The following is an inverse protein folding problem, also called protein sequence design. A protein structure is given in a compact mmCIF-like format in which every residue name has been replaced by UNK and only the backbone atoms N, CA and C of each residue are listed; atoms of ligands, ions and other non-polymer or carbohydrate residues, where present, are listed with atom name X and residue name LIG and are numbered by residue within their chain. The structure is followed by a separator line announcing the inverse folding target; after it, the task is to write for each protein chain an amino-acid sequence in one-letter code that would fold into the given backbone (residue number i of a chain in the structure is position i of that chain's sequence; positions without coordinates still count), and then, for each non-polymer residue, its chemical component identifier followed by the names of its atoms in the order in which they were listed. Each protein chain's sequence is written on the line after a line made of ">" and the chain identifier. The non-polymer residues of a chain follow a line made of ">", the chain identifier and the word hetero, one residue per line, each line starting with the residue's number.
data_IF_548328094531
#
_entry.id   IF_548328094531
#
_cell.length_a   1.000
_cell.length_b   1.000
_cell.length_c   1.000
_cell.angle_alpha   90.00
_cell.angle_beta   90.00
_cell.angle_gamma   90.00
#
_symmetry.space_group_name_H-M   'P 1'
#
loop_
_entity.id
_entity.type
_entity.pdbx_description
1 polymer ?
#
# COMPACT_ATOMS: atom_id res chain seq x y z
N UNK A 1 4.58 84.58 -41.53
CA UNK A 1 4.16 83.24 -42.12
C UNK A 1 5.21 82.41 -41.64
N UNK A 2 5.02 81.69 -40.99
CA UNK A 2 4.31 80.33 -40.53
C UNK A 2 5.28 79.26 -41.41
N UNK A 3 5.75 78.48 -40.59
CA UNK A 3 5.60 76.45 -40.60
C UNK A 3 7.46 76.64 -40.48
N UNK A 4 7.82 75.77 -39.20
CA UNK A 4 7.21 74.41 -38.65
C UNK A 4 7.30 72.77 -39.50
N UNK A 5 8.30 71.84 -39.09
CA UNK A 5 7.88 70.72 -39.16
C UNK A 5 9.55 70.76 -39.40
N UNK A 6 10.19 68.80 -38.93
CA UNK A 6 9.64 67.92 -37.59
C UNK A 6 10.30 67.01 -37.60
N UNK A 7 11.04 67.15 -36.55
CA UNK A 7 11.80 65.74 -36.19
C UNK A 7 11.21 64.37 -35.69
N UNK A 8 10.88 63.48 -36.12
CA UNK A 8 9.87 62.35 -35.73
C UNK A 8 11.01 61.71 -34.75
N UNK A 9 10.06 61.66 -33.97
CA UNK A 9 10.96 60.60 -32.35
C UNK A 9 10.67 59.08 -33.06
N UNK A 10 11.64 58.65 -33.29
CA UNK A 10 12.46 56.94 -32.88
C UNK A 10 12.33 56.27 -31.41
N UNK A 11 11.93 56.29 -30.77
CA UNK A 11 11.95 55.78 -29.38
C UNK A 11 10.85 54.97 -28.61
N UNK A 12 10.11 54.68 -29.30
CA UNK A 12 8.98 54.31 -28.15
C UNK A 12 9.03 52.53 -28.46
N UNK A 13 9.77 51.65 -29.49
CA UNK A 13 9.29 50.52 -29.81
C UNK A 13 10.21 49.34 -28.88
N UNK A 14 11.72 49.87 -28.42
CA UNK A 14 12.45 49.03 -27.65
C UNK A 14 12.28 48.99 -26.39
N UNK A 15 11.46 49.79 -25.41
CA UNK A 15 11.31 49.75 -24.32
C UNK A 15 10.13 48.86 -23.72
N UNK A 16 9.50 48.51 -24.35
CA UNK A 16 8.13 47.37 -24.03
C UNK A 16 8.84 45.62 -24.21
N UNK A 17 9.58 45.85 -24.86
CA UNK A 17 9.96 44.42 -24.90
C UNK A 17 11.27 44.41 -23.89
N UNK A 18 12.39 45.34 -23.36
CA UNK A 18 12.73 44.86 -22.01
C UNK A 18 11.85 44.24 -21.01
N UNK A 19 10.99 45.60 -20.44
CA UNK A 19 10.10 45.01 -20.10
C UNK A 19 9.59 43.90 -19.51
N UNK A 20 9.12 43.43 -20.86
CA UNK A 20 7.87 41.80 -20.40
C UNK A 20 9.04 40.86 -20.42
N UNK A 21 10.46 40.68 -20.61
CA UNK A 21 11.32 39.98 -20.57
C UNK A 21 12.14 39.89 -18.97
N UNK A 22 11.82 41.07 -18.37
CA UNK A 22 12.60 41.18 -16.59
C UNK A 22 11.37 40.72 -16.21
N UNK A 23 10.18 40.72 -16.60
CA UNK A 23 8.80 40.41 -15.40
C UNK A 23 8.89 38.83 -15.58
N UNK A 24 9.44 38.13 -17.27
CA UNK A 24 9.32 36.56 -16.75
C UNK A 24 9.96 35.95 -16.29
N UNK A 25 11.27 36.80 -16.50
CA UNK A 25 12.67 36.31 -15.69
C UNK A 25 12.14 36.12 -14.18
N UNK A 26 12.12 37.38 -13.50
CA UNK A 26 11.32 37.85 -12.38
C UNK A 26 10.64 36.23 -11.74
N UNK A 27 9.08 36.08 -12.54
CA UNK A 27 8.17 35.08 -12.71
C UNK A 27 8.87 33.98 -12.36
N UNK A 28 9.36 33.41 -13.36
CA UNK A 28 10.20 31.93 -13.06
C UNK A 28 11.20 31.94 -12.08
N UNK A 29 12.22 33.18 -11.65
CA UNK A 29 12.82 32.77 -10.50
C UNK A 29 11.83 32.74 -9.04
N UNK A 30 10.61 33.52 -8.83
CA UNK A 30 10.18 33.19 -8.04
C UNK A 30 9.31 32.25 -8.35
N UNK A 31 8.87 30.97 -9.27
CA UNK A 31 7.95 29.84 -9.21
C UNK A 31 9.51 28.66 -8.73
N UNK A 32 10.93 28.89 -9.82
CA UNK A 32 11.74 27.96 -8.97
C UNK A 32 12.40 27.89 -8.08
N UNK A 33 12.10 29.40 -6.87
CA UNK A 33 12.17 29.37 -5.84
C UNK A 33 11.15 29.06 -4.20
N UNK A 34 10.33 29.16 -5.00
CA UNK A 34 9.12 28.14 -4.15
C UNK A 34 8.72 26.86 -4.38
N UNK A 35 9.18 26.09 -5.36
CA UNK A 35 9.34 24.85 -5.79
C UNK A 35 10.69 24.52 -4.86
N UNK A 36 11.97 25.35 -5.30
CA UNK A 36 12.86 24.86 -4.72
C UNK A 36 12.89 25.01 -2.78
N UNK A 37 12.01 25.90 -2.04
CA UNK A 37 11.91 26.34 -0.73
C UNK A 37 10.69 24.38 -0.46
N UNK A 38 9.90 24.05 -1.25
CA UNK A 38 9.32 22.91 -1.18
C UNK A 38 10.03 21.83 -1.03
N UNK A 39 10.79 21.23 -1.98
CA UNK A 39 12.01 20.35 -1.81
C UNK A 39 12.72 20.44 -0.72
N UNK A 40 13.51 21.50 -0.40
CA UNK A 40 14.13 21.76 0.82
C UNK A 40 13.31 21.53 1.92
N UNK A 41 12.27 21.83 2.10
CA UNK A 41 11.78 22.27 3.33
C UNK A 41 11.51 20.46 3.73
N UNK A 42 11.28 19.72 3.07
CA UNK A 42 10.99 18.13 3.52
C UNK A 42 9.57 18.04 4.22
N UNK A 43 8.69 19.18 3.61
CA UNK A 43 7.35 18.73 4.03
C UNK A 43 6.38 17.43 3.75
N UNK A 44 7.09 16.85 2.92
CA UNK A 44 6.34 15.35 2.95
C UNK A 44 6.98 13.94 3.24
N UNK A 45 7.36 14.25 4.85
CA UNK A 45 7.44 12.63 5.53
C UNK A 45 5.96 12.41 5.69
N UNK A 46 5.76 11.59 4.68
CA UNK A 46 4.44 10.25 5.08
C UNK A 46 4.74 9.56 6.32
N UNK A 47 4.09 9.57 7.25
CA UNK A 47 4.86 8.58 8.45
C UNK A 47 4.42 7.16 7.86
N UNK A 48 5.22 6.02 7.92
CA UNK A 48 4.85 5.08 7.74
C UNK A 48 3.84 4.46 8.21
N UNK A 49 3.40 3.49 7.50
CA UNK A 49 2.08 3.17 7.99
C UNK A 49 2.07 1.54 8.54
N UNK A 50 2.35 0.92 9.40
CA UNK A 50 2.33 -0.66 9.65
C UNK A 50 1.13 -1.48 8.48
N UNK A 51 2.15 -2.51 8.45
CA UNK A 51 1.84 -3.88 7.84
C UNK A 51 2.30 -5.16 8.13
N UNK A 52 1.45 -6.38 8.11
CA UNK A 52 2.17 -7.89 8.52
C UNK A 52 2.61 -8.13 7.18
N UNK A 53 3.64 -8.71 6.88
CA UNK A 53 4.43 -9.61 5.86
C UNK A 53 4.06 -10.89 6.75
N UNK A 54 3.70 -12.26 6.15
CA UNK A 54 3.29 -13.52 6.20
C UNK A 54 3.76 -14.29 4.86
N UNK A 55 4.22 -15.25 5.58
CA UNK A 55 4.60 -16.87 4.89
C UNK A 55 3.65 -17.79 4.76
N UNK A 56 3.01 -18.12 3.96
CA UNK A 56 2.23 -19.51 3.97
C UNK A 56 2.73 -20.55 3.51
N UNK A 57 2.87 -21.85 3.60
CA UNK A 57 3.19 -22.98 2.92
C UNK A 57 1.73 -24.47 2.80
N UNK A 58 1.70 -24.20 1.83
CA UNK A 58 0.20 -24.53 1.17
C UNK A 58 0.58 -26.63 1.32
N UNK A 59 0.10 -27.56 1.00
CA UNK A 59 0.57 -28.96 1.07
C UNK A 59 -0.91 -29.61 0.22
N UNK A 60 -0.62 -30.33 -1.15
CA UNK A 60 -1.75 -31.05 -1.69
C UNK A 60 -1.30 -31.96 -1.56
N UNK A 61 -2.08 -33.18 -0.91
CA UNK A 61 -1.96 -34.28 -0.57
C UNK A 61 -2.93 -34.83 -1.68
N UNK A 62 -2.25 -36.29 -2.66
CA UNK A 62 -3.65 -37.15 -3.41
C UNK A 62 -3.34 -38.12 -2.72
N UNK A 63 -4.28 -38.71 -2.19
CA UNK A 63 -4.60 -39.92 -1.61
C UNK A 63 -4.66 -40.69 -2.85
N UNK A 64 -3.80 -41.48 -3.24
CA UNK A 64 -3.87 -42.38 -4.95
C UNK A 64 -3.55 -43.70 -3.62
N UNK A 65 -4.42 -44.41 -4.03
CA UNK A 65 -4.73 -45.86 -3.44
C UNK A 65 -6.32 -46.16 -2.82
N UNK A 66 -7.13 -45.80 -2.96
CA UNK A 66 -8.59 -46.34 -2.66
C UNK A 66 -9.21 -46.86 -4.32
N UNK A 67 -9.35 -48.14 -3.75
CA UNK A 67 -10.42 -48.80 -4.66
C UNK A 67 -11.20 -48.17 -5.46
N UNK A 68 -11.68 -48.05 -6.92
CA UNK A 68 -12.75 -47.63 -7.60
C UNK A 68 -14.26 -48.06 -6.96
N UNK A 69 -14.37 -47.04 -6.42
CA UNK A 69 -15.69 -46.74 -5.81
C UNK A 69 -15.93 -45.28 -4.31
N UNK A 70 -15.21 -45.02 -3.63
CA UNK A 70 -15.15 -43.88 -3.13
C UNK A 70 -13.60 -43.11 -3.70
N UNK A 71 -14.54 -41.80 -3.87
CA UNK A 71 -14.12 -40.55 -4.11
C UNK A 71 -12.75 -40.17 -3.33
N UNK A 72 -11.40 -40.31 -3.78
CA UNK A 72 -10.29 -39.73 -3.22
C UNK A 72 -10.57 -38.39 -2.49
N UNK A 73 -10.39 -38.35 -1.46
CA UNK A 73 -10.73 -36.76 -0.59
C UNK A 73 -9.02 -36.98 -1.42
N UNK A 74 -8.73 -35.80 -1.91
CA UNK A 74 -7.46 -34.71 -1.75
C UNK A 74 -7.35 -34.22 -0.69
N UNK A 75 -6.58 -34.70 0.66
CA UNK A 75 -6.04 -33.53 1.48
C UNK A 75 -5.37 -32.00 0.79
N UNK A 76 -6.16 -30.87 1.30
CA UNK A 76 -5.24 -29.70 1.33
C UNK A 76 -4.56 -29.37 3.22
N UNK A 77 -3.72 -29.04 2.83
CA UNK A 77 -3.26 -28.70 4.40
C UNK A 77 -2.25 -27.33 3.91
N UNK A 78 -2.46 -26.09 5.37
CA UNK A 78 -2.00 -25.01 5.02
C UNK A 78 -1.34 -24.73 6.73
N UNK A 79 -0.12 -24.24 6.57
CA UNK A 79 0.41 -23.80 7.94
C UNK A 79 1.11 -22.38 7.30
N UNK A 80 1.18 -21.66 8.89
CA UNK A 80 2.12 -20.59 8.51
C UNK A 80 3.44 -20.28 9.15
N UNK A 81 4.45 -20.25 7.77
CA UNK A 81 5.60 -20.57 8.35
C UNK A 81 6.34 -19.15 9.49
N UNK A 82 5.88 -18.14 8.94
CA UNK A 82 6.38 -16.18 8.94
C UNK A 82 5.37 -15.51 8.86
N UNK A 83 5.57 -14.99 10.07
CA UNK A 83 4.69 -13.69 10.58
C UNK A 83 5.55 -12.36 11.12
N UNK A 84 5.60 -11.42 10.05
CA UNK A 84 6.75 -10.44 10.51
C UNK A 84 5.96 -9.00 10.36
N UNK A 85 6.07 -8.32 11.46
CA UNK A 85 6.04 -6.95 11.85
C UNK A 85 6.60 -5.66 10.88
N UNK A 86 6.22 -5.30 10.25
CA UNK A 86 6.81 -3.98 9.36
C UNK A 86 6.32 -2.76 9.18
N UNK A 87 6.80 -1.98 8.75
CA UNK A 87 6.30 -0.21 8.08
C UNK A 87 6.36 0.15 7.09
N UNK A 88 5.35 0.57 5.97
CA UNK A 88 5.61 0.89 4.77
C UNK A 88 5.23 2.62 4.60
N UNK A 89 5.50 3.04 3.16
CA UNK A 89 4.74 4.53 2.67
C UNK A 89 3.34 4.02 2.76
N UNK A 90 2.55 5.20 3.29
CA UNK A 90 1.35 5.00 2.86
C UNK A 90 0.95 5.26 1.60
N UNK A 91 1.64 5.16 0.39
CA UNK A 91 1.00 4.96 -0.80
C UNK A 91 1.63 3.44 -1.18
N UNK A 92 2.32 3.13 -0.73
CA UNK A 92 2.92 1.68 -1.01
C UNK A 92 2.04 0.74 -0.26
N UNK A 93 1.37 0.54 0.45
CA UNK A 93 0.63 0.07 1.78
C UNK A 93 -0.77 -0.58 1.03
N UNK A 94 -0.52 -2.19 0.91
CA UNK A 94 -1.86 -2.88 -0.03
C UNK A 94 -3.02 -2.59 0.96
N UNK A 95 -3.99 -2.04 0.00
CA UNK A 95 -5.73 -2.11 -0.08
C UNK A 95 -6.37 -2.89 -0.39
N UNK A 96 -5.70 -4.86 0.19
CA UNK A 96 -6.63 -5.55 -0.60
C UNK A 96 -6.50 -5.89 -1.81
N UNK A 97 -6.48 -6.97 -2.20
CA UNK A 97 -6.35 -7.52 -3.66
C UNK A 97 -7.45 -8.93 -3.75
N UNK A 98 -8.01 -9.50 -4.90
CA UNK A 98 -8.61 -10.42 -5.15
C UNK A 98 -8.52 -11.55 -6.87
N UNK A 99 -8.03 -12.55 -6.43
CA UNK A 99 -8.09 -13.27 -7.33
C UNK A 99 -9.01 -14.20 -8.02
N UNK A 100 -9.96 -14.01 -7.58
CA UNK A 100 -11.27 -15.27 -7.85
C UNK A 100 -11.03 -16.07 -7.10
N UNK A 101 -11.73 -17.38 -7.29
CA UNK A 101 -11.65 -18.72 -7.07
C UNK A 101 -11.32 -19.75 -7.94
N UNK A 102 -10.53 -20.92 -7.38
CA UNK A 102 -10.20 -21.04 -5.89
C UNK A 102 -9.05 -20.42 -5.83
N UNK A 103 -8.82 -19.87 -4.13
CA UNK A 103 -7.82 -18.80 -4.02
C UNK A 103 -7.05 -19.62 -2.35
N UNK A 104 -5.82 -18.67 -2.41
CA UNK A 104 -5.74 -18.36 -0.66
C UNK A 104 -5.44 -17.04 -0.25
N UNK A 105 -7.03 -17.25 0.49
CA UNK A 105 -6.98 -15.79 1.14
C UNK A 105 -6.43 -15.71 2.56
N UNK A 106 -5.54 -14.43 3.03
CA UNK A 106 -5.17 -13.79 4.17
C UNK A 106 -5.78 -12.79 4.72
N UNK A 107 -5.76 -12.28 6.12
CA UNK A 107 -6.19 -11.35 6.81
C UNK A 107 -5.41 -11.21 8.04
N UNK A 108 -5.75 -9.83 8.86
CA UNK A 108 -5.34 -9.96 10.21
C UNK A 108 -6.40 -9.45 11.19
N UNK A 109 -6.82 -9.84 12.47
CA UNK A 109 -7.52 -9.22 13.16
C UNK A 109 -7.63 -8.88 14.22
N UNK A 110 -7.31 -7.80 14.39
CA UNK A 110 -6.57 -6.61 16.06
C UNK A 110 -7.84 -6.96 17.10
N UNK A 111 -7.67 -7.68 18.05
CA UNK A 111 -8.06 -7.73 19.05
C UNK A 111 -9.31 -8.26 19.10
N UNK A 112 -9.69 -9.70 18.66
CA UNK A 112 -10.53 -10.22 18.48
C UNK A 112 -11.77 -9.03 17.55
N UNK A 113 -11.40 -8.66 16.79
CA UNK A 113 -12.19 -7.56 16.16
C UNK A 113 -12.26 -6.23 15.98
N UNK A 114 -12.11 -6.19 17.76
CA UNK A 114 -12.50 -4.56 18.31
C UNK A 114 -11.38 -3.61 17.91
N UNK A 115 -10.00 -3.70 17.49
CA UNK A 115 -9.46 -2.83 16.83
C UNK A 115 -9.45 -3.04 15.42
N UNK A 116 -10.03 -3.49 14.92
CA UNK A 116 -10.44 -3.52 13.79
C UNK A 116 -9.67 -5.23 12.56
N UNK A 117 -9.47 -5.15 11.27
CA UNK A 117 -9.71 -5.76 10.58
C UNK A 117 -8.83 -5.46 9.06
N UNK A 118 -7.41 -5.88 8.68
CA UNK A 118 -6.59 -5.65 7.38
C UNK A 118 -7.51 -5.95 6.58
N UNK A 119 -7.07 -4.97 5.16
CA UNK A 119 -7.82 -5.76 3.86
C UNK A 119 -7.11 -6.88 3.80
N UNK A 120 -7.89 -7.91 2.77
CA UNK A 120 -8.02 -9.32 2.27
C UNK A 120 -6.80 -9.13 1.55
N UNK A 121 -5.93 -9.88 1.42
CA UNK A 121 -4.90 -10.13 0.61
C UNK A 121 -5.28 -11.68 -0.04
N UNK A 122 -5.44 -11.53 -1.50
CA UNK A 122 -5.66 -12.95 -1.93
C UNK A 122 -4.78 -13.41 -3.23
N UNK A 123 -4.16 -14.89 -3.60
CA UNK A 123 -3.82 -14.97 -4.22
C UNK A 123 -4.27 -16.02 -5.02
N UNK A 124 -3.74 -16.37 -6.54
CA UNK A 124 -4.72 -17.60 -7.11
C UNK A 124 -4.10 -19.15 -6.35
N UNK A 125 -4.79 -19.92 -5.93
CA UNK A 125 -4.98 -20.98 -5.95
C UNK A 125 -4.02 -21.62 -7.22
N UNK A 126 -2.53 -22.28 -6.75
CA UNK A 126 -2.11 -22.72 -8.02
C UNK A 126 -1.03 -24.35 -7.55
N UNK A 127 -2.03 -24.72 -6.03
CA UNK A 127 -1.47 -26.40 -6.06
C UNK A 127 -1.01 -25.69 -4.57
N UNK A 128 0.37 -26.90 -4.33
CA UNK A 128 1.23 -26.74 -3.01
C UNK A 128 2.45 -25.60 -3.41
N UNK A 129 2.92 -25.02 -2.56
CA UNK A 129 3.49 -24.15 -2.56
C UNK A 129 3.69 -23.16 -1.54
N UNK A 130 4.77 -21.87 -1.48
CA UNK A 130 4.34 -21.07 -0.57
C UNK A 130 3.62 -19.77 -1.27
N UNK A 131 3.41 -19.13 -0.32
CA UNK A 131 2.58 -17.85 -0.78
C UNK A 131 2.47 -16.52 0.26
N UNK A 132 3.16 -15.63 -0.50
CA UNK A 132 3.81 -14.62 0.17
C UNK A 132 2.26 -13.74 0.36
N UNK A 133 2.42 -12.77 1.33
CA UNK A 133 1.26 -12.04 1.83
C UNK A 133 1.77 -10.30 2.37
N UNK A 134 1.23 -9.26 2.08
CA UNK A 134 1.49 -7.74 2.75
C UNK A 134 0.27 -7.64 3.28
N UNK A 135 -0.45 -7.81 4.34
CA UNK A 135 -1.64 -7.29 4.62
C UNK A 135 -1.33 -5.57 5.31
N UNK A 136 -2.15 -4.72 4.67
CA UNK A 136 -1.78 -3.65 5.06
C UNK A 136 -3.49 -3.10 5.88
N UNK A 137 -3.76 -2.10 6.52
CA UNK A 137 -4.56 -2.06 8.02
C UNK A 137 -5.90 -1.04 7.09
N UNK A 138 -6.67 -0.35 7.23
CA UNK A 138 -7.57 0.66 7.11
C UNK A 138 -6.68 2.18 7.90
N UNK A 139 -7.14 3.12 7.19
CA UNK A 139 -6.32 4.00 8.11
C UNK A 139 -7.36 4.90 8.97
N UNK A 140 -6.46 4.40 10.55
CA UNK A 140 -7.10 4.79 11.77
C UNK A 140 -7.46 3.89 12.48
N UNK A 141 -7.40 2.46 11.91
CA UNK A 141 -7.49 0.79 12.34
C UNK A 141 -5.93 0.07 12.52
N UNK A 142 -5.09 0.63 12.46
CA UNK A 142 -3.86 -0.01 12.33
C UNK A 142 -3.87 -0.40 13.80
N UNK A 143 -3.11 -1.57 13.99
CA UNK A 143 -2.39 -2.54 15.14
C UNK A 143 -1.09 -1.32 15.89
N UNK A 144 -1.44 -1.15 17.38
CA UNK A 144 -0.85 -0.23 18.55
C UNK A 144 -0.08 -1.47 18.94
N UNK A 145 1.23 -0.74 19.52
CA UNK A 145 1.67 -1.68 20.33
C UNK A 145 1.08 -2.39 21.67
N UNK A 146 1.24 -3.86 21.97
CA UNK A 146 0.32 -4.68 22.73
C UNK A 146 -0.76 -5.29 22.68
N UNK A 147 -0.83 -4.72 21.17
CA UNK A 147 -2.08 -5.26 20.39
C UNK A 147 -2.12 -6.79 19.96
N UNK A 148 -3.05 -7.65 20.70
CA UNK A 148 -3.75 -8.98 19.81
C UNK A 148 -3.59 -9.20 17.93
N UNK A 149 -2.73 -9.43 17.54
CA UNK A 149 -2.61 -9.62 16.04
C UNK A 149 -2.79 -10.95 15.95
N UNK A 150 -4.38 -11.72 15.49
CA UNK A 150 -4.44 -13.11 14.77
C UNK A 150 -4.46 -12.89 13.46
N UNK A 151 -3.44 -13.38 12.82
CA UNK A 151 -3.38 -13.51 11.08
C UNK A 151 -4.26 -15.08 10.73
N UNK A 152 -5.13 -15.01 9.99
CA UNK A 152 -5.74 -16.28 9.40
C UNK A 152 -5.45 -16.49 8.04
N UNK A 153 -4.99 -17.51 7.51
CA UNK A 153 -4.75 -17.88 6.25
C UNK A 153 -6.12 -18.89 5.73
N UNK A 154 -6.43 -19.14 4.47
CA UNK A 154 -7.45 -19.86 4.48
C UNK A 154 -6.79 -20.37 3.25
N UNK A 155 -7.25 -21.92 2.13
CA UNK A 155 -7.50 -22.05 1.22
C UNK A 155 -8.89 -22.31 0.44
N UNK A 156 -9.23 -22.04 -0.36
CA UNK A 156 -10.76 -22.24 -0.37
C UNK A 156 -10.81 -22.23 -2.23
N UNK A 157 -11.82 -23.63 -2.11
CA UNK A 157 -12.44 -24.05 -3.33
C UNK A 157 -12.99 -23.06 -4.59
N UNK A 158 -13.25 -23.71 -5.77
CA UNK A 158 -13.85 -23.06 -7.02
C UNK A 158 -15.34 -22.33 -6.44
N UNK A 159 -16.10 -22.78 -5.38
CA UNK A 159 -17.32 -22.69 -4.98
C UNK A 159 -17.01 -21.60 -4.14
N UNK A 160 -15.67 -21.21 -3.41
CA UNK A 160 -15.79 -20.37 -2.49
C UNK A 160 -15.70 -21.08 -0.81
N UNK A 161 -15.85 -22.44 -0.74
CA UNK A 161 -15.50 -23.41 0.31
C UNK A 161 -14.06 -23.32 0.92
N UNK A 162 -14.27 -23.12 1.86
CA UNK A 162 -12.75 -23.33 2.83
C UNK A 162 -12.21 -24.95 2.72
N UNK A 163 -11.15 -25.23 2.31
CA UNK A 163 -10.58 -26.67 2.16
C UNK A 163 -9.86 -26.77 3.26
N UNK A 164 -8.84 -25.44 3.90
CA UNK A 164 -7.98 -25.65 4.64
C UNK A 164 -7.79 -23.80 5.52
N UNK A 165 -7.17 -24.27 6.90
CA UNK A 165 -6.90 -22.70 7.65
C UNK A 165 -6.17 -22.91 8.23
N UNK A 166 -5.27 -22.15 8.51
CA UNK A 166 -4.58 -21.90 9.17
C UNK A 166 -4.29 -20.57 10.21
N UNK A 167 -4.24 -20.31 11.55
CA UNK A 167 -4.11 -19.04 11.91
C UNK A 167 -2.63 -18.95 13.07
N UNK A 168 -2.30 -17.75 13.31
CA UNK A 168 -1.43 -17.44 14.55
C UNK A 168 -1.84 -16.25 14.82
N UNK A 169 -1.50 -16.05 16.57
CA UNK A 169 -1.56 -15.19 17.39
C UNK A 169 0.02 -14.42 17.60
N UNK A 170 0.07 -13.00 17.21
CA UNK A 170 1.00 -12.30 17.68
C UNK A 170 0.79 -11.03 18.06
N UNK A 171 1.77 -10.59 19.12
CA UNK A 171 1.49 -9.62 20.07
C UNK A 171 2.52 -8.13 18.74
N UNK A 172 1.47 -7.19 19.04
CA UNK A 172 2.59 -6.79 18.48
C UNK A 172 3.36 -5.41 18.87
N UNK A 173 3.98 -5.27 18.43
CA UNK A 173 5.49 -4.71 19.11
C UNK A 173 5.78 -3.05 18.59
N UNK A 174 5.35 -3.10 17.41
CA UNK A 174 5.89 -1.95 16.61
C UNK A 174 5.08 -0.89 17.00
N UNK A 175 5.73 0.63 17.02
CA UNK A 175 4.96 1.51 17.58
C UNK A 175 5.64 2.20 18.85
N UNK A 176 5.89 3.81 18.20
CA UNK A 176 6.07 4.67 19.68
C UNK A 176 4.94 4.40 20.96
N UNK A 177 5.77 4.48 22.43
CA UNK A 177 5.54 5.23 22.76
C UNK A 177 5.21 6.81 22.93
N UNK A 178 4.06 6.77 22.46
CA UNK A 178 3.44 8.40 22.11
C UNK A 178 2.45 8.40 22.88
N UNK A 179 2.75 9.55 24.21
CA UNK A 179 1.69 10.60 24.55
C UNK A 179 0.87 10.64 24.86
N UNK A 180 0.49 10.41 26.09
CA UNK A 180 -0.87 10.81 26.97
C UNK A 180 0.13 12.38 27.26
N UNK A 181 -1.38 13.11 26.10
CA UNK A 181 -1.74 14.70 26.96
C UNK A 181 -2.53 14.36 27.55
#
# INVERSE_FOLDING_TARGET
>A
MRRSGGRRRSGGRRMRERMKNKNIFAFLGVTAAVFGLIFASGCVSLEEVPVVKLQAKVEVSSTDGGEAGQGGESGVAVEIVSVEQDTVSPLESPKGSSAGFPSVDAKAIINSGAGGVSYWATEKFKGSGTYDFVLGFDRGREPKKGDAVKVVVRVVDERGGVLASAAQVVIWELGNEGNEK
#
